data_IF_995978913644
#
_entry.id   IF_995978913644
#
_cell.length_a   1.000
_cell.length_b   1.000
_cell.length_c   1.000
_cell.angle_alpha   90.00
_cell.angle_beta   90.00
_cell.angle_gamma   90.00
#
_symmetry.space_group_name_H-M   'P 1'
#
loop_
_entity.id
_entity.type
_entity.pdbx_description
1 polymer ?
#
# COMPACT_ATOMS: atom_id res chain seq x y z
N UNK A 1 15.17 0.11 -0.21
CA UNK A 1 13.76 -0.48 0.34
C UNK A 1 13.37 -0.71 -1.52
N UNK A 2 12.62 -1.07 -1.40
CA UNK A 2 12.26 -1.34 -3.65
C UNK A 2 11.04 -1.09 -3.64
N UNK A 3 10.32 -1.34 -2.16
CA UNK A 3 8.69 -1.11 -1.85
C UNK A 3 8.64 0.19 -1.48
N UNK A 4 9.77 0.83 -0.08
CA UNK A 4 9.74 1.88 0.46
C UNK A 4 10.63 2.88 0.07
N UNK A 5 10.12 3.54 -0.51
CA UNK A 5 11.13 5.04 -0.83
C UNK A 5 11.11 5.99 0.04
N UNK A 6 12.56 5.94 0.10
CA UNK A 6 12.76 7.05 1.63
C UNK A 6 12.37 8.72 0.96
N UNK A 7 11.20 8.87 1.60
CA UNK A 7 10.97 10.64 1.88
C UNK A 7 10.53 11.13 3.39
N UNK A 8 10.40 11.82 3.58
CA UNK A 8 10.34 13.03 4.81
C UNK A 8 9.27 13.07 4.48
N UNK A 9 8.67 13.40 5.82
CA UNK A 9 7.46 14.04 5.99
C UNK A 9 7.81 15.34 5.54
N UNK A 10 6.71 16.16 5.04
CA UNK A 10 6.72 17.93 4.52
C UNK A 10 6.88 18.74 5.72
N UNK A 11 6.64 20.06 6.44
CA UNK A 11 6.80 20.70 7.39
C UNK A 11 5.64 20.79 7.98
N UNK A 12 4.54 20.52 7.68
CA UNK A 12 3.46 20.73 8.21
C UNK A 12 2.85 19.35 8.67
N UNK A 13 2.90 18.15 7.83
CA UNK A 13 2.92 17.17 8.68
C UNK A 13 3.83 16.66 9.59
N UNK A 14 4.89 16.83 9.51
CA UNK A 14 6.00 16.80 10.18
C UNK A 14 5.76 17.16 12.03
N UNK A 15 4.80 18.60 11.58
CA UNK A 15 4.25 19.45 13.04
C UNK A 15 3.56 18.53 13.78
N UNK A 16 2.35 18.34 12.80
CA UNK A 16 1.33 17.83 13.49
C UNK A 16 1.86 16.40 13.86
N UNK A 17 2.63 15.49 13.11
CA UNK A 17 2.71 14.14 13.81
C UNK A 17 3.59 14.62 15.29
N UNK A 18 4.57 15.34 15.62
CA UNK A 18 4.94 15.72 16.70
C UNK A 18 3.99 15.90 17.58
N UNK A 19 3.20 16.92 17.44
CA UNK A 19 1.82 16.90 18.41
C UNK A 19 1.07 15.53 18.60
N UNK A 20 1.12 14.94 18.01
CA UNK A 20 0.23 13.62 17.87
C UNK A 20 1.30 12.65 18.82
N UNK A 21 2.81 12.63 18.39
CA UNK A 21 3.31 11.57 19.50
C UNK A 21 3.49 11.69 20.74
N UNK A 22 2.73 13.06 21.08
CA UNK A 22 2.70 13.65 22.64
C UNK A 22 1.61 12.70 23.15
N UNK A 23 0.87 12.22 22.99
CA UNK A 23 0.00 11.33 23.33
C UNK A 23 0.28 9.88 22.74
N UNK A 24 -0.75 8.88 23.36
CA UNK A 24 -0.10 7.23 23.22
C UNK A 24 -0.46 7.18 21.53
N UNK A 25 0.59 6.39 20.83
CA UNK A 25 0.99 6.02 19.08
C UNK A 25 0.05 4.78 19.25
N UNK A 26 -0.18 4.27 18.27
CA UNK A 26 -0.31 2.55 17.70
C UNK A 26 0.37 2.37 17.90
N UNK A 27 0.91 1.29 17.80
CA UNK A 27 1.94 -0.27 17.64
C UNK A 27 2.05 -1.00 16.14
N UNK A 28 0.90 -0.94 16.16
CA UNK A 28 0.42 -2.02 14.94
C UNK A 28 -1.35 -1.29 14.42
N UNK A 29 -1.10 -1.51 12.94
CA UNK A 29 -2.68 -0.64 12.39
C UNK A 29 -2.84 -1.55 11.04
N UNK A 30 -4.14 -1.88 11.00
CA UNK A 30 -4.11 -2.58 9.56
C UNK A 30 -5.23 -2.29 8.62
N UNK A 31 -4.48 -2.48 7.44
CA UNK A 31 -5.89 -1.63 6.45
C UNK A 31 -6.18 -2.82 5.87
N UNK A 32 -7.94 -2.21 5.03
CA UNK A 32 -8.19 -2.93 3.97
C UNK A 32 -8.13 -2.22 2.96
N UNK A 33 -7.01 -2.41 2.09
CA UNK A 33 -7.24 -1.74 0.81
C UNK A 33 -7.87 -2.11 -0.49
N UNK A 34 -9.14 -1.52 -0.22
CA UNK A 34 -10.31 -1.33 -1.35
C UNK A 34 -10.49 -0.31 -2.06
N UNK A 35 -11.15 -0.36 -3.44
CA UNK A 35 -11.14 1.18 -4.17
C UNK A 35 -10.27 1.01 -5.21
N UNK A 36 -9.65 0.21 -5.36
CA UNK A 36 -8.38 -0.01 -7.09
C UNK A 36 -9.58 0.18 -7.99
N UNK A 37 -10.52 -0.51 -8.03
CA UNK A 37 -11.28 -0.82 -9.77
C UNK A 37 -12.21 0.27 -9.32
N UNK A 38 -12.26 1.35 -8.42
CA UNK A 38 -13.00 2.35 -8.56
C UNK A 38 -12.81 3.44 -8.70
N UNK A 39 -11.36 3.71 -8.34
CA UNK A 39 -10.14 4.67 -8.55
C UNK A 39 -9.95 4.45 -10.19
N UNK A 40 -9.37 3.46 -11.15
CA UNK A 40 -9.30 3.14 -11.92
C UNK A 40 -10.15 3.72 -13.10
N UNK A 41 -11.67 3.14 -12.85
CA UNK A 41 -12.67 4.30 -13.21
C UNK A 41 -12.72 5.43 -13.59
N UNK A 42 -12.66 5.89 -12.25
CA UNK A 42 -12.36 7.61 -11.91
C UNK A 42 -11.40 8.47 -12.50
N UNK A 43 -10.02 7.63 -12.64
CA UNK A 43 -9.25 8.48 -13.51
C UNK A 43 -8.77 7.56 -14.87
N UNK A 44 -10.18 6.88 -15.81
CA UNK A 44 -9.98 6.50 -17.32
C UNK A 44 -9.05 5.93 -17.52
N UNK A 45 -8.43 4.95 -16.07
CA UNK A 45 -7.36 3.95 -16.77
C UNK A 45 -8.02 2.42 -16.56
N UNK A 46 -7.34 1.74 -16.68
CA UNK A 46 -7.40 -0.17 -16.82
C UNK A 46 -6.95 0.03 -15.27
N UNK A 47 -7.58 -1.26 -15.20
CA UNK A 47 -8.09 -1.73 -13.78
C UNK A 47 -6.92 -2.34 -12.52
N UNK A 48 -6.03 -3.10 -14.25
CA UNK A 48 -4.90 -3.65 -13.52
C UNK A 48 -3.74 -2.21 -13.19
N UNK A 49 -4.02 -1.00 -14.12
CA UNK A 49 -3.30 -0.20 -13.41
C UNK A 49 -3.60 0.45 -11.76
N UNK A 50 -5.12 0.77 -11.94
CA UNK A 50 -5.50 0.99 -10.34
C UNK A 50 -5.35 -0.08 -9.27
N UNK A 51 -5.07 -1.34 -10.04
CA UNK A 51 -4.44 -2.22 -8.99
C UNK A 51 -3.03 -1.81 -8.52
N UNK A 52 -2.17 -1.99 -9.51
CA UNK A 52 -0.66 -0.99 -9.60
C UNK A 52 -0.58 0.25 -8.96
N UNK A 53 -1.15 0.90 -9.08
CA UNK A 53 -1.43 2.20 -8.05
C UNK A 53 -1.95 2.15 -6.72
N UNK A 54 -3.12 1.31 -5.96
CA UNK A 54 -3.08 0.78 -4.68
C UNK A 54 -1.61 0.19 -4.52
N UNK A 55 -0.93 -0.62 -5.08
CA UNK A 55 0.23 -1.30 -4.57
C UNK A 55 1.42 0.41 -4.09
N UNK A 56 1.63 0.81 -4.91
CA UNK A 56 2.56 1.90 -4.98
C UNK A 56 1.77 3.02 -3.65
N UNK A 57 0.57 3.00 -3.13
CA UNK A 57 -0.21 3.81 -2.21
C UNK A 57 0.40 2.88 -0.90
N UNK A 58 0.46 1.57 -0.75
CA UNK A 58 0.91 0.91 -0.08
C UNK A 58 1.70 1.10 0.69
N UNK A 59 2.83 0.93 -0.26
CA UNK A 59 4.59 1.53 -0.16
C UNK A 59 4.63 3.00 0.76
N UNK A 60 3.91 3.65 -0.25
CA UNK A 60 4.01 5.09 0.56
C UNK A 60 3.47 4.61 1.59
N UNK A 61 2.47 4.29 2.25
CA UNK A 61 1.58 4.20 3.91
C UNK A 61 2.00 3.56 4.22
N UNK A 62 3.20 2.71 3.91
CA UNK A 62 4.36 1.91 5.09
C UNK A 62 5.50 2.90 6.06
N UNK A 63 5.70 3.59 4.73
CA UNK A 63 6.96 4.63 4.90
C UNK A 63 5.77 5.69 5.77
N UNK A 64 4.85 6.28 5.85
CA UNK A 64 3.88 7.07 6.32
C UNK A 64 3.85 6.50 8.14
N UNK A 65 3.43 5.30 7.95
CA UNK A 65 3.95 4.57 9.50
C UNK A 65 5.17 4.72 9.75
N UNK A 66 6.14 4.45 9.22
CA UNK A 66 7.73 4.38 9.57
C UNK A 66 8.28 5.55 10.27
N UNK A 67 7.84 6.50 9.93
CA UNK A 67 7.89 7.95 9.75
C UNK A 67 7.28 8.41 11.47
N UNK A 68 6.06 8.16 11.05
CA UNK A 68 4.98 8.33 12.62
C UNK A 68 5.43 7.16 13.65
N UNK A 69 6.96 6.14 13.44
CA UNK A 69 7.07 4.91 14.66
C UNK A 69 6.16 4.21 15.02
N UNK A 70 5.10 3.70 13.99
CA UNK A 70 4.71 2.69 13.96
C UNK A 70 4.84 1.68 12.84
N UNK A 71 5.29 0.18 13.74
CA UNK A 71 6.16 -0.65 13.41
C UNK A 71 5.91 -1.44 13.06
N UNK A 72 4.61 -1.75 13.02
CA UNK A 72 4.05 -3.10 12.79
C UNK A 72 2.57 -2.55 11.81
N UNK A 73 2.46 -3.35 10.37
CA UNK A 73 1.08 -2.86 9.43
C UNK A 73 0.93 -3.84 8.89
N UNK A 74 -0.41 -4.74 8.95
CA UNK A 74 -1.13 -5.57 8.39
C UNK A 74 -1.82 -5.01 7.11
N UNK A 75 -1.89 -5.71 6.05
CA UNK A 75 -2.75 -5.59 5.10
C UNK A 75 -3.36 -6.64 4.57
N UNK A 76 -5.16 -6.18 4.59
CA UNK A 76 -6.09 -6.76 3.01
C UNK A 76 -5.41 -7.05 1.96
N UNK A 77 -4.39 -7.45 1.41
CA UNK A 77 -4.10 -8.07 -0.35
C UNK A 77 -4.94 -8.64 -1.06
N UNK A 78 -5.58 -9.75 -0.73
CA UNK A 78 -6.60 -10.43 -1.41
C UNK A 78 -7.04 -11.28 -0.22
N UNK A 79 -8.47 -11.32 -0.74
CA UNK A 79 -9.49 -12.33 0.04
C UNK A 79 -9.71 -13.32 -1.12
N UNK A 80 -9.73 -14.68 -0.48
CA UNK A 80 -10.50 -16.06 -1.02
C UNK A 80 -11.57 -15.51 -1.80
N UNK A 81 -12.42 -14.60 -1.70
CA UNK A 81 -14.00 -14.53 -2.21
C UNK A 81 -13.01 -13.73 -3.68
N UNK A 82 -12.39 -13.38 -3.99
CA UNK A 82 -11.44 -12.65 -4.94
C UNK A 82 -11.17 -13.80 -6.20
N UNK A 83 -11.17 -14.77 -5.93
CA UNK A 83 -10.76 -15.99 -6.87
C UNK A 83 -12.25 -15.94 -7.67
N UNK A 84 -13.56 -15.67 -7.00
CA UNK A 84 -14.65 -15.68 -7.70
C UNK A 84 -14.87 -14.13 -8.92
N UNK A 85 -13.81 -13.60 -8.92
CA UNK A 85 -13.41 -12.61 -10.15
C UNK A 85 -13.45 -13.06 -11.53
N UNK A 86 -13.96 -12.50 -12.57
CA UNK A 86 -12.77 -12.83 -13.62
C UNK A 86 -11.51 -13.56 -13.76
N UNK A 87 -11.16 -14.51 -14.83
CA UNK A 87 -9.83 -15.20 -14.65
C UNK A 87 -9.07 -14.03 -15.55
N UNK A 88 -9.39 -12.82 -16.04
CA UNK A 88 -8.47 -11.96 -16.61
C UNK A 88 -7.87 -10.97 -15.47
N UNK A 89 -8.71 -10.85 -13.83
CA UNK A 89 -8.71 -9.78 -13.23
C UNK A 89 -7.81 -10.76 -12.47
N UNK A 90 -7.88 -12.14 -12.25
CA UNK A 90 -7.11 -12.89 -11.02
C UNK A 90 -5.70 -13.01 -11.51
N UNK A 91 -5.90 -13.69 -12.54
CA UNK A 91 -4.34 -14.01 -13.57
C UNK A 91 -3.64 -12.42 -13.62
N UNK A 92 -4.14 -11.24 -13.65
CA UNK A 92 -3.24 -9.90 -13.62
C UNK A 92 -3.10 -9.99 -11.89
N UNK A 93 -3.89 -9.57 -11.39
CA UNK A 93 -3.42 -9.87 -9.77
C UNK A 93 -2.35 -10.22 -8.96
N UNK A 94 -2.22 -11.83 -9.47
CA UNK A 94 -1.20 -12.82 -9.06
C UNK A 94 0.16 -12.30 -10.11
N UNK A 95 -0.04 -12.04 -11.29
CA UNK A 95 1.01 -11.67 -11.96
C UNK A 95 1.81 -10.01 -11.44
N UNK A 96 0.76 -9.18 -10.99
CA UNK A 96 1.49 -8.14 -10.08
C UNK A 96 1.76 -8.75 -8.76
N UNK A 97 1.08 -9.38 -8.14
CA UNK A 97 2.30 -9.77 -6.80
C UNK A 97 3.21 -10.75 -7.80
N UNK A 98 3.42 -11.36 -8.44
CA UNK A 98 4.91 -12.19 -8.44
C UNK A 98 5.79 -11.17 -9.02
N UNK A 99 6.02 -10.25 -9.87
CA UNK A 99 6.65 -8.74 -10.00
C UNK A 99 6.82 -8.47 -9.15
N UNK A 100 6.53 -8.01 -7.74
CA UNK A 100 6.57 -7.53 -6.71
C UNK A 100 7.04 -7.93 -5.42
N UNK A 101 7.14 -9.37 -5.44
CA UNK A 101 7.50 -10.21 -4.66
C UNK A 101 9.56 -10.52 -5.63
N UNK A 102 9.13 -10.25 -6.84
CA UNK A 102 10.18 -10.97 -7.22
C UNK A 102 11.45 -9.70 -6.75
N UNK A 103 10.64 -8.69 -7.49
CA UNK A 103 11.58 -7.58 -7.44
C UNK A 103 12.15 -7.21 -5.76
N UNK A 104 11.97 -7.92 -4.65
CA UNK A 104 11.83 -7.58 -3.22
C UNK A 104 13.12 -8.37 -3.48
N UNK A 105 12.95 -9.88 -3.67
CA UNK A 105 14.33 -10.77 -3.68
C UNK A 105 15.39 -10.14 -4.35
N UNK A 106 15.61 -9.06 -5.19
CA UNK A 106 16.54 -8.67 -6.07
C UNK A 106 17.16 -7.30 -5.90
N UNK A 107 16.78 -7.32 -4.15
CA UNK A 107 17.48 -6.28 -3.59
C UNK A 107 18.14 -7.07 -2.21
N UNK A 108 19.51 -6.94 -2.76
CA UNK A 108 20.63 -7.05 -1.48
C UNK A 108 20.90 -5.56 -0.19
#
# INVERSE_FOLDING_TARGET
MSWIRDKELSLIERLCANVLKAGPMPKHVAFIMDGNRRYAKKCHVERQEGHSQGFEKLAETLRWCLNLGICEVTVYAFSIENFKRSKEEVDGLMELARQKFTRLLEEK
#
